data_IF_047187491969
#
_entry.id   IF_047187491969
#
_cell.length_a   1.000
_cell.length_b   1.000
_cell.length_c   1.000
_cell.angle_alpha   90.00
_cell.angle_beta   90.00
_cell.angle_gamma   90.00
#
_symmetry.space_group_name_H-M   'P 1'
#
loop_
_entity.id
_entity.type
_entity.pdbx_description
1 polymer ?
#
# COMPACT_ATOMS: atom_id res chain seq x y z
N UNK A 1 97.67 12.96 -21.73
CA UNK A 1 98.16 14.21 -21.09
C UNK A 1 98.36 15.37 -21.99
N UNK A 2 97.18 16.50 -21.58
CA UNK A 2 97.06 18.00 -21.85
C UNK A 2 96.63 17.96 -22.92
N UNK A 3 95.47 18.49 -23.43
CA UNK A 3 95.15 20.19 -23.31
C UNK A 3 95.86 20.95 -24.92
N UNK A 4 95.21 21.46 -25.70
CA UNK A 4 95.23 22.47 -26.43
C UNK A 4 94.69 23.00 -27.29
N UNK A 5 93.90 23.96 -26.97
CA UNK A 5 92.93 25.21 -27.99
C UNK A 5 92.59 25.65 -29.28
N UNK A 6 91.31 25.40 -29.93
CA UNK A 6 91.16 26.83 -30.24
C UNK A 6 92.08 27.39 -31.45
N UNK A 7 92.22 27.85 -32.26
CA UNK A 7 91.00 28.52 -33.69
C UNK A 7 91.76 28.68 -34.76
N UNK A 8 91.34 28.91 -35.66
CA UNK A 8 90.14 29.22 -36.63
C UNK A 8 90.23 29.56 -37.97
N UNK A 9 88.97 29.03 -39.26
CA UNK A 9 88.54 29.89 -40.12
C UNK A 9 89.55 28.97 -41.61
N UNK A 10 88.18 28.98 -42.45
CA UNK A 10 88.03 29.27 -43.47
C UNK A 10 88.88 28.47 -44.81
N UNK A 11 87.46 27.79 -45.53
CA UNK A 11 87.09 27.87 -46.80
C UNK A 11 87.91 28.55 -48.07
N UNK A 12 87.56 28.07 -49.61
CA UNK A 12 86.82 27.89 -50.04
C UNK A 12 86.50 26.41 -51.19
N UNK A 13 85.46 26.11 -51.38
CA UNK A 13 85.10 25.83 -53.10
C UNK A 13 85.26 25.50 -54.09
N UNK A 14 84.61 24.54 -54.65
CA UNK A 14 84.03 24.58 -55.71
C UNK A 14 83.69 23.04 -56.70
N UNK A 15 82.64 22.54 -57.22
CA UNK A 15 82.38 21.93 -58.36
C UNK A 15 81.34 20.55 -58.29
N UNK A 16 80.58 21.04 -58.55
CA UNK A 16 79.58 19.90 -58.89
C UNK A 16 79.94 19.27 -60.56
N UNK A 17 79.33 18.21 -61.02
CA UNK A 17 77.78 18.08 -61.44
C UNK A 17 77.84 16.31 -61.99
N UNK A 18 76.25 15.74 -61.50
CA UNK A 18 75.35 14.79 -62.71
C UNK A 18 75.63 13.47 -62.25
N UNK A 19 74.84 12.20 -62.61
CA UNK A 19 73.24 12.44 -62.88
C UNK A 19 72.35 11.37 -61.89
N UNK A 20 71.59 11.40 -61.31
CA UNK A 20 70.22 11.57 -61.85
C UNK A 20 69.64 10.03 -61.71
N UNK A 21 68.39 9.68 -61.49
CA UNK A 21 67.21 9.19 -61.42
C UNK A 21 66.21 8.27 -60.33
N UNK A 22 65.22 8.43 -59.92
CA UNK A 22 64.29 8.92 -60.40
C UNK A 22 63.00 9.00 -58.96
N UNK A 23 62.67 10.19 -58.52
CA UNK A 23 61.22 10.12 -57.93
C UNK A 23 59.89 9.83 -57.83
N UNK A 24 59.36 8.78 -57.19
CA UNK A 24 57.76 8.71 -57.34
C UNK A 24 56.81 9.81 -57.02
N UNK A 25 56.33 10.60 -57.26
CA UNK A 25 55.37 11.36 -56.69
C UNK A 25 54.19 10.92 -56.09
N UNK A 26 54.12 10.98 -55.08
CA UNK A 26 52.58 11.59 -54.59
C UNK A 26 51.83 10.44 -53.77
N UNK A 27 51.33 10.15 -52.56
CA UNK A 27 50.10 9.90 -51.97
C UNK A 27 49.11 10.94 -50.64
N UNK A 28 49.93 12.17 -50.47
CA UNK A 28 49.55 12.78 -49.88
C UNK A 28 48.33 13.34 -49.63
N UNK A 29 47.89 13.72 -51.13
CA UNK A 29 46.57 14.52 -51.12
C UNK A 29 45.35 13.91 -50.87
N UNK A 30 45.10 12.49 -51.29
CA UNK A 30 44.14 11.91 -51.29
C UNK A 30 43.53 11.50 -49.87
N UNK A 31 44.65 11.23 -48.86
CA UNK A 31 44.16 11.09 -47.23
C UNK A 31 43.46 11.99 -46.55
N UNK A 32 44.44 13.85 -46.98
CA UNK A 32 43.72 14.43 -46.71
C UNK A 32 42.52 15.20 -46.54
N UNK A 33 41.86 14.70 -47.91
CA UNK A 33 40.70 14.92 -48.61
C UNK A 33 39.39 14.21 -47.81
N UNK A 34 40.27 12.24 -47.60
CA UNK A 34 39.34 11.49 -46.74
C UNK A 34 38.95 12.08 -45.42
N UNK A 35 40.23 12.33 -44.91
CA UNK A 35 40.28 12.93 -43.23
C UNK A 35 39.26 14.62 -43.60
N UNK A 36 39.10 15.17 -44.25
CA UNK A 36 38.05 16.19 -44.37
C UNK A 36 36.48 15.75 -44.63
N UNK A 37 36.42 14.91 -45.27
CA UNK A 37 34.98 14.18 -45.61
C UNK A 37 34.54 13.21 -44.58
N UNK A 38 35.50 12.93 -43.28
CA UNK A 38 35.10 12.01 -42.57
C UNK A 38 34.97 13.04 -41.41
N UNK A 39 35.46 14.32 -40.82
CA UNK A 39 35.76 15.41 -40.30
C UNK A 39 33.99 15.81 -40.52
N UNK A 40 34.11 16.40 -41.84
CA UNK A 40 32.53 16.81 -42.17
C UNK A 40 30.94 16.05 -41.89
N UNK A 41 31.47 14.60 -42.09
CA UNK A 41 30.76 13.64 -41.71
C UNK A 41 29.72 13.55 -40.39
N UNK A 42 31.07 13.12 -39.32
CA UNK A 42 31.37 14.13 -37.99
C UNK A 42 30.65 14.88 -37.55
N UNK A 43 31.01 16.19 -38.11
CA UNK A 43 30.53 17.28 -38.07
C UNK A 43 29.09 17.39 -37.61
N UNK A 44 28.73 17.17 -39.19
CA UNK A 44 27.11 17.02 -39.55
C UNK A 44 26.28 16.06 -39.01
N UNK A 45 26.90 14.61 -38.11
CA UNK A 45 26.67 13.73 -37.64
C UNK A 45 25.40 14.93 -35.86
N UNK A 46 27.21 15.10 -35.37
CA UNK A 46 27.22 16.09 -34.29
C UNK A 46 25.52 16.83 -34.29
N UNK A 47 25.51 17.77 -35.66
CA UNK A 47 24.77 18.61 -35.35
C UNK A 47 23.55 18.30 -35.94
N UNK A 48 23.24 17.30 -36.51
CA UNK A 48 21.79 16.31 -36.27
C UNK A 48 21.46 16.03 -35.12
N UNK A 49 22.72 15.51 -34.31
CA UNK A 49 22.31 14.95 -32.67
C UNK A 49 21.91 16.20 -31.65
N UNK A 50 22.51 17.07 -32.01
CA UNK A 50 22.20 18.33 -31.60
C UNK A 50 21.01 19.09 -31.50
N UNK A 51 20.56 19.17 -33.19
CA UNK A 51 19.43 19.37 -33.42
C UNK A 51 18.22 18.42 -33.30
N UNK A 52 18.18 17.42 -32.98
CA UNK A 52 17.49 16.43 -32.29
C UNK A 52 17.16 16.14 -31.01
N UNK A 53 18.18 16.57 -30.05
CA UNK A 53 18.49 16.66 -28.93
C UNK A 53 17.82 18.14 -28.25
N UNK A 54 18.23 19.09 -29.08
CA UNK A 54 17.16 20.54 -28.91
C UNK A 54 15.54 20.72 -29.30
N UNK A 55 15.13 19.74 -30.60
CA UNK A 55 13.76 19.09 -30.58
C UNK A 55 13.35 18.61 -29.25
N UNK A 56 13.74 17.75 -29.33
CA UNK A 56 13.30 16.95 -28.30
C UNK A 56 12.71 17.71 -26.79
N UNK A 57 14.47 18.43 -26.41
CA UNK A 57 14.22 19.27 -24.95
C UNK A 57 12.69 20.47 -25.67
N UNK A 58 12.42 20.61 -26.68
CA UNK A 58 11.75 21.76 -26.88
C UNK A 58 10.07 20.90 -27.12
N UNK A 59 9.91 19.95 -27.38
CA UNK A 59 8.90 19.16 -27.55
C UNK A 59 8.71 18.10 -26.49
N UNK A 60 9.29 17.49 -25.82
CA UNK A 60 9.09 17.32 -24.43
C UNK A 60 8.61 18.64 -23.24
N UNK A 61 7.55 17.91 -22.49
CA UNK A 61 6.90 18.64 -21.80
C UNK A 61 7.83 18.75 -20.80
N UNK A 62 7.88 19.68 -19.32
CA UNK A 62 9.23 19.49 -18.46
C UNK A 62 8.27 18.57 -17.87
N UNK A 63 9.27 17.77 -17.27
CA UNK A 63 8.96 16.51 -16.00
C UNK A 63 7.88 17.36 -15.00
N UNK A 64 6.71 16.55 -15.08
CA UNK A 64 6.11 17.81 -14.09
C UNK A 64 6.27 18.22 -12.81
N UNK A 65 5.96 18.94 -12.10
CA UNK A 65 7.07 19.16 -10.45
C UNK A 65 6.27 18.35 -9.76
N UNK A 66 7.24 18.17 -8.77
CA UNK A 66 6.55 16.74 -8.02
C UNK A 66 5.83 17.88 -7.09
N UNK A 67 4.67 17.13 -6.92
CA UNK A 67 3.55 17.57 -6.37
C UNK A 67 3.26 16.89 -4.73
N UNK A 68 4.05 18.06 -3.61
CA UNK A 68 3.94 18.06 -2.17
C UNK A 68 2.77 18.02 -1.55
N UNK A 69 2.29 17.20 -0.64
CA UNK A 69 1.30 17.42 0.02
C UNK A 69 1.01 18.19 1.20
N UNK A 70 0.15 19.20 1.14
CA UNK A 70 -0.20 19.62 2.66
C UNK A 70 -1.25 18.82 3.03
N UNK A 71 -1.01 17.49 4.17
CA UNK A 71 -1.81 17.00 5.12
C UNK A 71 -2.57 17.53 5.35
N UNK A 72 -2.81 19.02 6.48
CA UNK A 72 -4.31 19.24 7.03
C UNK A 72 -4.91 19.49 5.92
N UNK A 73 -4.76 20.10 4.83
CA UNK A 73 -5.52 21.07 3.68
C UNK A 73 -6.11 19.93 2.94
N UNK A 74 -5.19 18.71 2.68
CA UNK A 74 -5.74 17.43 1.76
C UNK A 74 -6.88 17.05 2.32
N UNK A 75 -6.63 16.77 3.77
CA UNK A 75 -7.20 15.85 5.07
C UNK A 75 -8.93 16.48 4.97
N UNK A 76 -8.50 17.69 5.45
CA UNK A 76 -9.87 19.03 5.54
C UNK A 76 -10.99 18.71 4.02
N UNK A 77 -9.82 18.84 2.68
CA UNK A 77 -10.79 18.49 1.47
C UNK A 77 -11.49 17.65 1.30
N UNK A 78 -10.79 16.46 1.81
CA UNK A 78 -11.50 15.36 1.33
C UNK A 78 -12.13 14.32 2.35
N UNK A 79 -11.89 14.71 3.83
CA UNK A 79 -13.20 14.65 5.33
C UNK A 79 -14.64 15.86 4.42
N UNK A 80 -14.05 16.82 4.12
CA UNK A 80 -15.04 17.73 3.82
C UNK A 80 -16.20 17.32 2.53
N UNK A 81 -15.35 16.77 1.85
CA UNK A 81 -16.19 16.05 0.33
C UNK A 81 -16.83 14.97 1.44
N UNK A 82 -16.38 13.90 1.52
CA UNK A 82 -16.90 12.92 2.20
C UNK A 82 -17.83 12.88 3.41
N UNK A 83 -17.73 13.85 4.42
CA UNK A 83 -18.38 13.51 5.60
C UNK A 83 -18.96 15.01 5.52
N UNK A 84 -18.87 15.19 4.85
CA UNK A 84 -19.49 17.09 4.61
C UNK A 84 -18.87 17.79 5.86
N UNK A 85 -19.37 18.62 7.08
CA UNK A 85 -19.25 19.82 7.53
C UNK A 85 -18.31 19.08 8.57
N UNK A 86 -16.93 20.17 9.13
CA UNK A 86 -15.99 20.13 10.20
C UNK A 86 -17.20 20.43 11.50
N UNK A 87 -17.00 19.94 12.49
CA UNK A 87 -17.47 20.63 14.17
C UNK A 87 -16.41 21.01 15.20
N UNK A 88 -16.43 21.70 15.35
CA UNK A 88 -15.30 22.64 15.95
C UNK A 88 -16.07 22.47 17.64
N UNK A 89 -16.82 22.05 18.24
CA UNK A 89 -17.60 21.27 19.30
C UNK A 89 -17.75 20.13 19.41
N UNK A 90 -17.27 19.31 18.09
CA UNK A 90 -17.69 17.55 18.36
C UNK A 90 -16.45 17.41 18.17
N UNK A 91 -15.28 18.18 17.92
CA UNK A 91 -13.94 17.80 16.83
C UNK A 91 -14.14 16.51 16.22
N UNK A 92 -14.66 16.92 15.20
CA UNK A 92 -14.84 15.70 13.81
C UNK A 92 -15.61 16.41 12.99
N UNK A 93 -16.09 15.63 11.97
CA UNK A 93 -16.47 15.91 10.76
C UNK A 93 -18.18 15.01 11.00
N UNK A 94 -19.44 15.65 11.09
CA UNK A 94 -20.62 15.01 11.28
C UNK A 94 -21.16 14.72 9.94
N UNK A 95 -21.13 13.16 9.65
CA UNK A 95 -21.45 12.72 8.49
C UNK A 95 -22.72 11.81 9.12
N UNK A 96 -23.84 11.57 8.33
CA UNK A 96 -25.44 11.30 8.19
C UNK A 96 -25.40 10.51 7.42
N UNK A 97 -25.38 9.01 7.87
CA UNK A 97 -25.49 7.84 6.40
C UNK A 97 -27.14 7.46 5.81
N UNK A 98 -27.06 6.99 5.06
CA UNK A 98 -28.03 6.21 4.21
C UNK A 98 -29.60 6.01 5.02
N UNK A 99 -29.60 5.17 6.36
CA UNK A 99 -30.27 4.80 7.52
C UNK A 99 -30.38 6.02 8.21
N UNK A 100 -30.20 7.09 8.13
CA UNK A 100 -29.91 8.79 8.82
C UNK A 100 -29.19 8.27 10.68
N UNK A 101 -28.01 7.28 10.33
CA UNK A 101 -27.31 7.19 11.64
C UNK A 101 -26.07 8.50 11.14
N UNK A 102 -26.59 8.95 12.78
CA UNK A 102 -25.32 10.78 12.40
C UNK A 102 -23.79 9.99 13.37
N UNK A 103 -22.80 9.96 12.71
CA UNK A 103 -21.65 9.59 13.17
C UNK A 103 -20.68 10.85 13.16
N UNK A 104 -19.99 10.88 14.50
CA UNK A 104 -18.52 11.93 14.46
C UNK A 104 -17.04 11.25 13.56
N UNK A 105 -16.93 11.62 12.42
CA UNK A 105 -16.14 10.99 12.15
C UNK A 105 -14.67 11.85 12.25
N UNK A 106 -13.35 11.28 12.62
CA UNK A 106 -12.38 11.91 13.06
C UNK A 106 -11.46 10.97 12.45
N UNK A 107 -9.90 11.76 11.60
CA UNK A 107 -8.48 11.38 11.48
C UNK A 107 -7.87 10.66 12.74
N UNK A 108 -7.72 9.53 12.78
CA UNK A 108 -7.23 8.30 13.63
C UNK A 108 -5.87 8.28 13.41
N UNK A 109 -5.57 8.20 11.86
CA UNK A 109 -4.08 7.72 11.96
C UNK A 109 -3.87 7.86 10.42
N UNK A 110 -2.47 8.41 9.86
CA UNK A 110 -2.10 8.94 8.45
C UNK A 110 -0.61 8.74 8.52
N UNK A 111 -0.17 8.68 7.33
CA UNK A 111 1.11 8.30 7.10
C UNK A 111 1.32 9.21 5.82
N UNK A 112 2.28 9.96 5.38
CA UNK A 112 2.50 10.70 3.88
C UNK A 112 3.96 9.43 3.51
N UNK A 113 4.11 8.76 1.96
CA UNK A 113 5.21 8.22 1.85
C UNK A 113 5.90 9.45 0.85
N UNK A 114 7.40 9.78 0.86
CA UNK A 114 7.59 10.66 -0.43
C UNK A 114 8.73 10.07 -1.23
N UNK A 115 8.01 8.76 -1.62
CA UNK A 115 8.94 8.16 -2.81
C UNK A 115 8.25 7.34 -3.82
N UNK A 116 7.25 8.59 -4.39
CA UNK A 116 6.87 8.77 -5.57
C UNK A 116 7.52 9.04 -6.49
N UNK A 117 8.30 9.00 -7.83
CA UNK A 117 8.25 9.93 -8.73
C UNK A 117 7.40 11.22 -9.55
N UNK A 118 5.99 10.47 -8.92
CA UNK A 118 4.54 11.44 -9.28
C UNK A 118 4.50 12.55 -8.74
N UNK A 119 5.08 12.52 -7.04
CA UNK A 119 4.84 13.23 -5.45
C UNK A 119 4.56 12.66 -4.84
N UNK A 120 4.53 13.23 -3.41
CA UNK A 120 3.79 12.33 -2.15
C UNK A 120 2.51 11.67 -2.15
N UNK A 121 2.58 10.77 -1.87
CA UNK A 121 1.23 10.20 -1.80
C UNK A 121 1.13 9.96 -0.12
N UNK A 122 -0.09 10.42 0.29
CA UNK A 122 -0.84 10.37 1.41
C UNK A 122 -1.92 9.26 2.18
N UNK A 123 -1.59 8.84 2.96
CA UNK A 123 -2.64 7.30 2.93
C UNK A 123 -3.48 7.94 4.71
N UNK A 124 -4.50 7.64 4.73
CA UNK A 124 -5.13 8.11 6.31
C UNK A 124 -6.29 7.32 6.26
N UNK A 125 -6.24 7.03 7.94
CA UNK A 125 -7.74 6.11 8.31
C UNK A 125 -8.88 7.18 9.16
N UNK A 126 -9.70 7.27 8.92
CA UNK A 126 -10.65 8.26 9.74
C UNK A 126 -12.13 7.03 10.38
N UNK A 127 -11.88 7.00 11.76
CA UNK A 127 -13.40 6.48 12.20
C UNK A 127 -14.31 7.38 13.19
N UNK A 128 -15.28 6.44 13.57
CA UNK A 128 -16.99 7.07 14.24
C UNK A 128 -17.26 5.91 14.53
N UNK A 129 -18.65 6.36 15.92
CA UNK A 129 -19.02 5.22 16.34
C UNK A 129 -20.43 6.72 16.05
N UNK A 130 -21.98 5.82 16.10
CA UNK A 130 -23.30 6.49 16.04
C UNK A 130 -23.38 7.30 17.47
N UNK A 131 -24.14 7.93 17.07
CA UNK A 131 -23.94 9.23 18.09
C UNK A 131 -25.19 9.16 18.79
N UNK A 132 -26.06 7.99 18.32
CA UNK A 132 -27.44 7.66 19.24
C UNK A 132 -26.96 6.28 20.10
N UNK A 133 -25.75 6.17 20.37
CA UNK A 133 -25.34 5.00 21.28
C UNK A 133 -25.80 3.55 20.65
N UNK A 134 -25.64 3.20 19.34
CA UNK A 134 -26.14 1.95 18.33
C UNK A 134 -25.11 1.42 18.75
N UNK A 135 -24.72 0.01 18.76
CA UNK A 135 -23.21 -0.89 18.11
C UNK A 135 -22.80 -0.81 17.01
N UNK A 136 -23.19 0.71 16.25
CA UNK A 136 -22.43 0.94 14.96
C UNK A 136 -21.50 1.73 15.18
N UNK A 137 -20.25 1.03 14.30
CA UNK A 137 -18.69 1.88 14.01
C UNK A 137 -19.03 1.92 12.54
N UNK A 138 -17.77 2.82 12.30
CA UNK A 138 -17.48 2.85 10.68
C UNK A 138 -16.52 3.27 10.78
N UNK A 139 -15.23 2.72 9.70
CA UNK A 139 -13.81 3.53 9.29
C UNK A 139 -14.19 3.73 7.92
N UNK A 140 -13.38 4.56 7.55
CA UNK A 140 -12.90 4.63 5.85
C UNK A 140 -11.43 4.90 6.15
N UNK A 141 -10.94 4.08 4.74
CA UNK A 141 -9.67 4.13 4.42
C UNK A 141 -9.28 5.21 2.87
N UNK A 142 -8.51 6.01 3.04
CA UNK A 142 -8.04 7.14 1.89
C UNK A 142 -6.84 7.47 1.76
N UNK A 143 -6.84 7.13 0.33
CA UNK A 143 -5.16 7.13 -0.36
C UNK A 143 -5.64 8.64 -1.21
N UNK A 144 -4.76 9.62 -1.08
CA UNK A 144 -4.68 10.94 -1.60
C UNK A 144 -3.48 10.87 -2.24
N UNK A 145 -3.58 10.92 -3.78
CA UNK A 145 -2.39 11.39 -4.61
C UNK A 145 -2.54 12.03 -6.12
N UNK A 146 -1.26 12.35 -6.78
CA UNK A 146 -1.76 13.52 -7.37
C UNK A 146 -2.33 12.56 -8.98
N UNK A 147 -3.61 13.70 -8.96
CA UNK A 147 -4.00 12.81 -10.54
C UNK A 147 -3.37 12.59 -11.30
N UNK A 148 -3.46 11.91 -12.56
CA UNK A 148 -3.10 11.49 -13.65
C UNK A 148 -4.45 11.61 -14.88
N UNK A 149 -3.13 11.85 -16.18
CA UNK A 149 -2.66 12.90 -15.99
C UNK A 149 -2.35 13.91 -15.46
N UNK A 150 -1.01 14.38 -15.05
CA UNK A 150 -0.50 15.41 -14.16
C UNK A 150 -1.24 16.92 -14.54
N UNK A 151 -1.87 17.09 -13.89
CA UNK A 151 -2.51 19.10 -14.13
C UNK A 151 -2.50 19.49 -13.00
N UNK A 152 -2.11 19.17 -11.62
CA UNK A 152 -1.39 19.98 -10.46
C UNK A 152 -2.48 19.45 -8.95
N UNK A 153 -3.28 18.81 -9.68
CA UNK A 153 -4.43 18.54 -8.53
C UNK A 153 -4.20 17.24 -8.10
N UNK A 154 -4.90 16.58 -6.78
CA UNK A 154 -4.96 15.76 -6.02
C UNK A 154 -6.13 15.02 -6.39
N UNK A 155 -6.72 13.25 -6.61
CA UNK A 155 -7.29 12.59 -6.54
C UNK A 155 -7.29 11.80 -5.03
N UNK A 156 -8.46 11.40 -4.35
CA UNK A 156 -8.73 10.70 -3.69
C UNK A 156 -9.70 9.10 -3.67
N UNK A 157 -8.81 8.67 -3.90
CA UNK A 157 -9.42 7.20 -3.49
C UNK A 157 -9.91 6.23 -1.79
N UNK A 158 -11.09 5.62 -1.82
CA UNK A 158 -11.38 5.62 -0.41
C UNK A 158 -12.45 4.65 -0.49
N UNK A 159 -12.76 3.59 0.21
CA UNK A 159 -13.59 2.85 1.36
C UNK A 159 -14.12 3.06 2.37
N UNK A 160 -15.16 3.24 2.33
CA UNK A 160 -15.86 3.27 3.95
C UNK A 160 -16.41 1.59 4.43
N UNK A 161 -16.20 1.72 5.28
CA UNK A 161 -16.60 0.07 5.98
C UNK A 161 -17.82 0.15 7.28
N UNK A 162 -18.80 -0.25 7.08
CA UNK A 162 -19.59 -0.17 8.68
C UNK A 162 -19.37 -1.47 9.29
N UNK A 163 -19.59 -1.86 10.70
CA UNK A 163 -19.21 -2.46 11.56
C UNK A 163 -20.15 -2.63 12.33
N UNK A 164 -20.27 -3.74 13.31
CA UNK A 164 -21.34 -4.14 14.79
C UNK A 164 -20.33 -3.23 15.73
N UNK A 165 -20.01 -2.62 16.26
CA UNK A 165 -19.54 -2.16 17.68
C UNK A 165 -19.73 -0.70 18.19
N UNK A 166 -19.57 -0.93 19.36
CA UNK A 166 -19.98 0.76 20.15
C UNK A 166 -18.69 1.36 20.33
N UNK A 167 -17.70 1.08 19.34
CA UNK A 167 -16.13 1.53 19.56
C UNK A 167 -15.42 1.88 18.44
N UNK A 168 -15.23 2.92 18.51
CA UNK A 168 -14.24 3.44 16.79
C UNK A 168 -12.93 2.97 16.90
N UNK A 169 -12.61 2.79 15.76
CA UNK A 169 -10.76 2.49 15.52
C UNK A 169 -9.93 3.39 16.22
N UNK A 170 -8.92 3.21 17.22
CA UNK A 170 -8.17 3.30 17.69
C UNK A 170 -6.82 3.71 16.43
N UNK A 171 -6.07 4.94 16.88
CA UNK A 171 -4.89 4.78 16.00
C UNK A 171 -4.14 3.51 16.39
N UNK A 172 -3.65 3.27 17.11
CA UNK A 172 -2.66 1.66 17.60
C UNK A 172 -3.67 0.50 16.60
N UNK A 173 -4.39 0.55 15.98
CA UNK A 173 -5.25 -0.44 16.07
C UNK A 173 -5.04 -0.51 13.88
N UNK A 174 -4.33 0.97 13.40
CA UNK A 174 -4.04 1.20 12.08
C UNK A 174 -2.30 0.73 11.78
N UNK A 175 -2.51 -0.04 11.17
CA UNK A 175 -0.54 -0.42 10.40
C UNK A 175 -0.54 0.19 9.02
N UNK A 176 0.44 0.73 8.87
CA UNK A 176 0.71 1.02 7.16
C UNK A 176 1.87 0.25 7.28
N UNK A 177 1.81 -0.95 5.58
CA UNK A 177 2.72 -1.83 5.32
C UNK A 177 2.70 -1.63 3.77
N UNK A 178 4.35 -1.62 3.66
CA UNK A 178 4.47 -1.73 2.61
C UNK A 178 4.15 -3.11 2.00
N UNK A 179 3.30 -3.13 0.99
CA UNK A 179 2.94 -4.78 0.19
C UNK A 179 3.91 -4.92 -0.67
N UNK A 180 4.34 -4.21 -1.52
CA UNK A 180 5.02 -4.06 -2.51
C UNK A 180 5.87 -3.04 -2.46
N UNK A 181 7.14 -3.45 -3.98
CA UNK A 181 8.07 -1.84 -3.87
C UNK A 181 6.79 -0.75 -4.17
N UNK A 182 5.93 -0.85 -5.34
CA UNK A 182 5.29 0.10 -5.33
C UNK A 182 3.91 0.24 -5.09
N UNK A 183 3.68 -0.48 -3.84
CA UNK A 183 2.36 -0.34 -3.11
C UNK A 183 2.33 -0.59 -1.56
N UNK A 184 1.97 0.22 -1.55
CA UNK A 184 1.42 0.59 0.32
C UNK A 184 0.09 0.28 0.48
N UNK A 185 -0.30 -0.43 1.92
CA UNK A 185 -1.60 -0.43 2.15
C UNK A 185 -1.79 -0.35 3.95
N UNK A 186 -3.29 -0.89 3.89
CA UNK A 186 -3.17 -0.09 5.65
C UNK A 186 -3.87 -1.95 5.87
N UNK A 187 -3.24 -2.06 7.40
CA UNK A 187 -3.84 -2.89 8.11
C UNK A 187 -4.45 -2.39 9.11
N UNK A 188 -6.05 -2.43 9.35
CA UNK A 188 -7.20 -1.87 10.00
C UNK A 188 -7.40 -3.27 11.17
N UNK A 189 -7.18 -2.82 12.12
CA UNK A 189 -7.67 -4.23 13.11
C UNK A 189 -9.55 -3.46 13.91
N UNK A 190 -10.52 -4.10 13.20
CA UNK A 190 -11.66 -3.85 13.41
C UNK A 190 -12.11 -4.90 15.14
N UNK A 191 -13.11 -4.22 16.16
CA UNK A 191 -13.09 -4.84 17.29
C UNK A 191 -14.40 -4.86 16.99
N UNK A 192 -15.15 -6.00 17.34
CA UNK A 192 -16.98 -6.33 17.89
C UNK A 192 -16.93 -6.63 19.69
N UNK A 193 -17.90 -6.01 20.08
CA UNK A 193 -17.84 -6.53 21.59
C UNK A 193 -16.97 -5.30 22.38
N UNK A 194 -17.13 -5.18 23.76
CA UNK A 194 -16.35 -4.15 24.26
C UNK A 194 -15.80 -4.41 25.85
N UNK A 195 -16.88 -6.23 26.21
CA UNK A 195 -16.29 -6.57 27.56
C UNK A 195 -16.23 -7.58 27.35
N UNK A 196 -15.39 -8.50 27.68
CA UNK A 196 -15.33 -10.07 26.55
C UNK A 196 -16.48 -11.20 28.25
N UNK A 197 -16.49 -10.26 29.24
CA UNK A 197 -17.15 -11.09 30.24
C UNK A 197 -18.90 -11.01 29.94
N UNK A 198 -19.23 -10.16 29.27
CA UNK A 198 -20.94 -10.37 28.88
C UNK A 198 -20.69 -10.61 27.46
N UNK A 199 -20.05 -10.59 26.62
CA UNK A 199 -20.02 -11.05 24.80
C UNK A 199 -18.74 -11.31 24.35
N UNK A 200 -18.45 -11.84 23.62
CA UNK A 200 -17.24 -12.51 22.73
C UNK A 200 -17.13 -11.17 21.83
N UNK A 201 -15.33 -10.82 22.43
CA UNK A 201 -14.57 -9.71 22.03
C UNK A 201 -13.93 -10.52 20.93
N UNK A 202 -14.26 -9.71 19.85
CA UNK A 202 -13.71 -10.52 18.31
C UNK A 202 -12.58 -8.96 17.88
N UNK A 203 -11.69 -9.70 17.18
CA UNK A 203 -10.53 -8.49 16.59
C UNK A 203 -10.36 -9.06 15.00
N UNK A 204 -10.73 -8.40 14.20
CA UNK A 204 -10.84 -8.49 12.59
C UNK A 204 -9.21 -7.69 12.20
N UNK A 205 -8.15 -8.66 11.23
CA UNK A 205 -7.80 -7.92 11.09
C UNK A 205 -7.80 -7.71 9.55
N UNK A 206 -8.55 -6.18 8.68
CA UNK A 206 -8.72 -6.28 7.35
C UNK A 206 -7.43 -5.19 6.64
N UNK A 207 -7.03 -6.34 5.64
CA UNK A 207 -6.20 -5.67 5.14
C UNK A 207 -6.30 -4.59 3.55
N UNK A 208 -6.65 -3.33 3.53
CA UNK A 208 -6.30 -2.85 2.34
C UNK A 208 -5.18 -2.35 1.83
N UNK A 209 -5.80 -1.91 0.51
CA UNK A 209 -4.74 -0.98 -0.88
C UNK A 209 -5.53 -0.31 -1.71
N UNK A 210 -4.96 0.77 -2.24
CA UNK A 210 -5.51 1.29 -3.30
C UNK A 210 -5.96 -0.10 -5.08
N UNK A 211 -6.78 0.35 -5.37
CA UNK A 211 -6.79 -0.29 -6.41
C UNK A 211 -8.02 0.41 -7.76
N UNK A 212 -7.85 -0.20 -8.62
CA UNK A 212 -8.55 1.10 -9.79
C UNK A 212 -9.17 2.15 -9.57
N UNK A 213 -8.73 3.13 -8.81
CA UNK A 213 -9.50 4.29 -8.75
C UNK A 213 -10.28 4.42 -7.05
N UNK A 214 -10.20 3.24 -6.65
CA UNK A 214 -10.77 3.36 -4.70
C UNK A 214 -9.86 2.75 -3.79
N UNK A 215 -9.93 1.78 -2.90
CA UNK A 215 -9.37 1.01 -2.03
C UNK A 215 -10.23 -0.31 -1.95
N UNK A 216 -9.19 -1.12 -2.22
CA UNK A 216 -10.01 -2.56 -2.15
C UNK A 216 -9.43 -3.34 -0.82
N UNK A 217 -10.48 -4.16 -0.53
CA UNK A 217 -10.25 -5.09 0.94
C UNK A 217 -8.97 -6.19 0.17
N UNK A 218 -8.41 -6.39 0.40
CA UNK A 218 -6.74 -7.74 -0.01
C UNK A 218 -7.52 -8.90 0.89
N UNK A 219 -7.76 -9.07 2.32
CA UNK A 219 -7.89 -9.97 2.65
C UNK A 219 -8.46 -9.57 3.93
N UNK A 220 -9.17 -10.63 4.89
CA UNK A 220 -9.64 -9.95 5.79
C UNK A 220 -9.80 -11.51 6.90
N UNK A 221 -9.24 -11.88 8.26
CA UNK A 221 -8.70 -12.41 8.93
C UNK A 221 -8.78 -12.15 10.47
N UNK A 222 -9.06 -13.47 11.13
CA UNK A 222 -8.72 -13.04 12.48
C UNK A 222 -7.79 -12.47 13.40
N UNK A 223 -7.91 -11.88 14.24
CA UNK A 223 -6.90 -10.79 14.99
C UNK A 223 -6.96 -11.37 16.46
N UNK A 224 -8.21 -11.42 17.74
CA UNK A 224 -7.48 -12.09 18.24
C UNK A 224 -9.37 -12.58 18.69
N UNK A 225 -9.63 -13.20 19.66
CA UNK A 225 -10.75 -13.43 20.10
C UNK A 225 -10.97 -14.02 21.62
N UNK A 226 -11.65 -13.06 22.62
CA UNK A 226 -11.55 -13.28 23.45
C UNK A 226 -13.39 -13.08 24.64
N UNK A 227 -13.29 -14.14 25.30
CA UNK A 227 -14.23 -14.13 25.98
C UNK A 227 -14.18 -15.06 27.58
N UNK A 228 -14.69 -14.43 28.43
CA UNK A 228 -14.36 -14.63 30.04
C UNK A 228 -16.04 -14.63 31.03
N UNK A 229 -16.05 -16.32 30.69
CA UNK A 229 -17.18 -16.75 30.99
C UNK A 229 -17.40 -16.66 32.76
N UNK A 230 -18.53 -16.83 33.29
CA UNK A 230 -18.51 -16.15 35.05
C UNK A 230 -18.32 -17.62 35.70
N UNK A 231 -18.72 -18.93 34.73
CA UNK A 231 -18.13 -19.99 35.30
C UNK A 231 -16.90 -20.22 34.77
N UNK A 232 -16.31 -21.68 35.97
CA UNK A 232 -15.50 -22.42 35.12
C UNK A 232 -15.72 -22.88 33.95
N UNK A 233 -14.31 -22.51 33.55
CA UNK A 233 -13.59 -23.14 31.42
C UNK A 233 -14.20 -24.24 31.44
N UNK A 234 -14.27 -25.65 32.49
CA UNK A 234 -14.70 -27.05 31.80
C UNK A 234 -16.52 -26.81 32.52
N UNK A 235 -17.34 -26.10 33.22
CA UNK A 235 -18.28 -25.96 33.03
C UNK A 235 -18.91 -25.21 31.84
N UNK A 236 -18.54 -23.81 31.36
CA UNK A 236 -18.59 -23.16 30.10
C UNK A 236 -18.58 -23.89 28.75
N UNK A 237 -17.77 -24.85 28.72
CA UNK A 237 -17.36 -25.66 27.51
C UNK A 237 -18.55 -26.93 27.58
N UNK A 238 -19.27 -27.09 28.82
CA UNK A 238 -19.75 -28.06 28.99
C UNK A 238 -21.35 -27.67 28.06
N UNK A 239 -21.56 -26.33 29.22
CA UNK A 239 -22.68 -25.68 28.53
C UNK A 239 -22.66 -24.97 26.82
N UNK A 240 -21.79 -25.02 26.41
CA UNK A 240 -21.29 -24.68 24.51
C UNK A 240 -21.73 -25.57 23.80
N UNK A 241 -21.18 -26.87 24.03
CA UNK A 241 -21.18 -28.62 24.09
C UNK A 241 -22.62 -28.56 23.83
N UNK A 242 -23.19 -28.82 24.96
CA UNK A 242 -24.85 -28.84 25.32
C UNK A 242 -25.62 -27.73 24.15
N UNK A 243 -25.36 -26.48 24.11
CA UNK A 243 -25.91 -25.43 23.04
C UNK A 243 -25.27 -25.96 21.66
N UNK A 244 -24.50 -26.56 21.37
CA UNK A 244 -23.91 -27.22 19.70
C UNK A 244 -24.43 -28.10 19.64
N UNK A 245 -25.01 -29.04 20.58
CA UNK A 245 -25.87 -30.05 19.80
C UNK A 245 -27.13 -30.21 20.08
N UNK A 246 -27.69 -29.28 20.68
CA UNK A 246 -29.04 -28.38 20.39
C UNK A 246 -29.83 -27.65 19.64
N UNK A 247 -28.85 -27.17 19.07
CA UNK A 247 -29.12 -25.67 18.50
C UNK A 247 -28.75 -26.16 16.73
N UNK A 248 -30.08 -26.47 15.73
CA UNK A 248 -29.13 -27.23 14.46
C UNK A 248 -28.57 -25.97 13.28
N UNK A 249 -27.71 -26.13 13.24
CA UNK A 249 -27.04 -25.47 12.22
C UNK A 249 -27.75 -24.39 11.58
N UNK A 250 -27.78 -23.31 11.43
CA UNK A 250 -28.30 -22.10 10.93
C UNK A 250 -28.45 -22.00 9.48
N UNK A 251 -29.63 -23.38 8.59
CA UNK A 251 -29.57 -22.96 7.51
C UNK A 251 -30.59 -22.04 7.16
N UNK A 252 -29.70 -20.90 6.66
CA UNK A 252 -30.69 -19.81 6.52
C UNK A 252 -32.27 -19.86 6.29
N UNK A 253 -32.71 -19.39 7.22
CA UNK A 253 -34.62 -19.07 7.12
C UNK A 253 -34.80 -18.77 5.69
N UNK A 254 -35.14 -19.64 5.19
CA UNK A 254 -35.92 -19.48 3.73
C UNK A 254 -36.97 -19.79 3.87
N UNK A 255 -38.40 -18.75 3.84
CA UNK A 255 -39.72 -19.30 3.64
C UNK A 255 -40.50 -19.36 4.59
N UNK A 256 -40.48 -19.37 5.96
CA UNK A 256 -41.38 -19.56 6.68
C UNK A 256 -42.13 -18.41 6.97
N UNK A 257 -43.10 -18.74 6.73
CA UNK A 257 -44.09 -16.86 6.74
C UNK A 257 -43.73 -16.82 8.73
N UNK A 258 -43.56 -15.86 8.94
CA UNK A 258 -43.72 -14.82 10.20
C UNK A 258 -44.93 -14.76 10.90
N UNK A 259 -45.41 -15.92 11.39
CA UNK A 259 -46.63 -15.79 12.06
C UNK A 259 -46.37 -16.10 13.34
N UNK A 260 -45.90 -15.52 14.22
CA UNK A 260 -46.39 -15.77 15.56
C UNK A 260 -45.54 -17.04 16.63
N UNK A 261 -44.64 -16.73 16.55
CA UNK A 261 -43.68 -17.53 17.45
C UNK A 261 -42.34 -16.72 17.99
N UNK A 262 -42.72 -15.88 19.05
CA UNK A 262 -41.35 -15.38 19.72
C UNK A 262 -40.62 -17.06 20.36
N UNK A 263 -39.92 -17.27 19.90
CA UNK A 263 -38.87 -18.07 20.49
C UNK A 263 -38.04 -17.73 20.52
N UNK A 264 -37.32 -17.12 21.47
CA UNK A 264 -36.33 -16.45 22.16
C UNK A 264 -35.35 -17.99 21.63
N UNK A 265 -34.13 -17.34 20.66
CA UNK A 265 -33.25 -18.19 20.00
C UNK A 265 -32.40 -18.23 21.52
N UNK A 266 -31.77 -19.45 22.09
CA UNK A 266 -31.10 -19.85 23.27
C UNK A 266 -29.72 -18.62 22.91
N UNK A 267 -29.58 -17.95 24.17
CA UNK A 267 -28.59 -17.20 23.64
C UNK A 267 -27.22 -18.12 23.50
N UNK A 268 -25.94 -17.96 22.85
CA UNK A 268 -25.10 -18.68 22.57
C UNK A 268 -23.72 -18.24 23.85
N UNK A 269 -23.95 -19.42 24.56
CA UNK A 269 -23.02 -19.48 25.83
C UNK A 269 -21.86 -19.17 25.42
N UNK A 270 -20.92 -18.10 26.86
CA UNK A 270 -19.38 -18.01 26.51
C UNK A 270 -18.76 -19.10 26.72
N UNK A 271 -17.75 -19.23 26.00
CA UNK A 271 -16.58 -19.94 26.09
C UNK A 271 -15.19 -18.94 26.83
N UNK A 272 -14.71 -19.80 27.20
CA UNK A 272 -13.31 -19.29 27.71
C UNK A 272 -11.90 -19.45 26.83
N UNK A 273 -12.78 -18.54 25.93
CA UNK A 273 -11.38 -18.16 25.06
C UNK A 273 -10.39 -17.15 25.52
N UNK A 274 -8.84 -16.99 24.38
CA UNK A 274 -8.02 -16.09 24.80
C UNK A 274 -6.95 -16.32 23.65
N UNK A 275 -7.72 -16.35 21.84
CA UNK A 275 -7.24 -16.57 21.03
C UNK A 275 -6.67 -15.53 20.19
N UNK A 276 -5.13 -15.56 20.15
CA UNK A 276 -4.37 -14.68 19.38
C UNK A 276 -3.79 -15.20 18.13
N UNK A 277 -4.19 -14.14 17.06
CA UNK A 277 -3.30 -14.24 15.47
C UNK A 277 -2.92 -13.11 15.01
N UNK A 278 -1.04 -14.05 15.06
CA UNK A 278 -0.59 -12.44 14.85
C UNK A 278 0.15 -12.49 13.10
N UNK A 279 -0.10 -11.47 12.59
CA UNK A 279 0.18 -11.40 10.97
C UNK A 279 1.71 -10.76 10.92
N UNK A 280 2.50 -11.36 10.12
CA UNK A 280 3.56 -10.38 10.01
C UNK A 280 3.57 -10.58 8.04
N UNK A 281 3.96 -9.41 7.37
CA UNK A 281 4.21 -9.21 5.93
C UNK A 281 5.32 -9.50 5.47
N UNK A 282 5.73 -10.26 4.41
CA UNK A 282 6.78 -10.48 4.38
C UNK A 282 7.74 -9.57 3.81
N UNK A 283 9.44 -10.17 3.38
CA UNK A 283 9.87 -9.08 2.96
C UNK A 283 9.78 -8.48 1.40
N UNK A 284 9.14 -7.48 1.25
CA UNK A 284 9.16 -6.94 0.02
C UNK A 284 10.17 -7.20 -1.15
N UNK A 285 10.32 -7.70 -2.27
CA UNK A 285 10.37 -8.51 -3.38
C UNK A 285 9.77 -7.81 -4.73
N UNK A 286 10.01 -6.98 -5.35
CA UNK A 286 9.37 -6.81 -6.77
C UNK A 286 8.29 -6.22 -6.16
N UNK A 287 7.21 -6.41 -7.43
CA UNK A 287 6.14 -5.51 -7.90
C UNK A 287 4.98 -6.12 -7.32
N UNK A 288 5.06 -7.54 -6.88
CA UNK A 288 3.93 -8.31 -6.10
C UNK A 288 3.78 -7.79 -4.83
N UNK A 289 2.54 -8.06 -4.58
CA UNK A 289 2.07 -8.25 -2.69
C UNK A 289 2.91 -9.25 -2.40
N UNK A 290 4.14 -8.96 -1.05
CA UNK A 290 4.55 -9.89 -0.48
C UNK A 290 3.79 -11.06 0.58
N UNK A 291 3.65 -11.80 0.74
CA UNK A 291 3.07 -12.82 0.86
C UNK A 291 2.70 -12.63 2.52
N UNK A 292 2.06 -12.68 3.13
CA UNK A 292 1.83 -12.42 5.05
C UNK A 292 1.48 -13.83 5.67
N UNK A 293 1.95 -13.82 6.53
CA UNK A 293 2.33 -15.09 7.90
C UNK A 293 1.15 -14.69 8.58
N UNK A 294 0.40 -15.67 8.59
CA UNK A 294 -0.51 -15.33 10.28
C UNK A 294 0.09 -16.54 11.28
N UNK A 295 -0.16 -16.56 12.35
CA UNK A 295 0.13 -17.64 13.43
C UNK A 295 -0.79 -17.25 14.43
N UNK A 296 -1.54 -18.77 14.49
CA UNK A 296 -2.39 -18.82 16.05
C UNK A 296 -1.46 -19.60 17.15
N UNK A 297 -1.75 -18.41 18.20
CA UNK A 297 -1.38 -19.01 19.69
C UNK A 297 -2.36 -18.95 20.64
N UNK A 298 -2.52 -18.87 21.65
CA UNK A 298 -3.23 -19.07 23.19
C UNK A 298 -4.00 -19.89 23.55
N UNK A 299 -5.54 -19.69 23.98
CA UNK A 299 -6.26 -20.72 24.74
C UNK A 299 -7.81 -20.91 23.78
N UNK A 300 -8.68 -21.68 24.40
CA UNK A 300 -9.80 -22.28 23.76
C UNK A 300 -10.13 -23.11 24.73
N UNK A 301 -11.71 -22.59 25.28
CA UNK A 301 -12.00 -23.43 26.64
C UNK A 301 -11.32 -24.11 27.69
N UNK A 302 -10.28 -22.61 28.06
CA UNK A 302 -9.43 -22.85 28.60
C UNK A 302 -7.84 -23.78 28.67
N UNK A 303 -8.21 -24.37 27.37
CA UNK A 303 -7.25 -25.13 27.05
C UNK A 303 -6.16 -24.54 25.66
N UNK A 304 -4.80 -24.65 26.00
CA UNK A 304 -3.77 -24.16 24.90
C UNK A 304 -4.18 -25.19 23.51
N UNK A 305 -4.72 -24.28 22.54
CA UNK A 305 -4.52 -24.13 21.33
C UNK A 305 -3.42 -24.64 20.82
N UNK A 306 -4.20 -25.77 19.63
CA UNK A 306 -2.55 -26.32 19.16
C UNK A 306 -2.07 -25.28 18.11
N UNK A 307 -0.74 -24.62 18.03
CA UNK A 307 -0.07 -23.99 17.37
C UNK A 307 -0.31 -24.12 16.13
N UNK A 308 -0.79 -22.91 14.85
CA UNK A 308 -1.10 -23.55 13.83
C UNK A 308 -0.01 -22.17 12.71
N UNK A 309 0.33 -22.05 11.68
CA UNK A 309 0.87 -21.11 10.70
C UNK A 309 0.00 -21.17 9.57
N UNK A 310 -0.29 -20.30 8.93
CA UNK A 310 -0.64 -19.77 7.49
C UNK A 310 0.40 -18.86 6.64
N UNK A 311 1.02 -19.28 5.60
CA UNK A 311 1.25 -18.72 4.97
C UNK A 311 0.28 -18.06 3.70
N UNK A 312 -0.47 -17.19 3.65
CA UNK A 312 -1.21 -16.59 2.91
C UNK A 312 -1.06 -15.45 1.38
N UNK A 313 -1.09 -16.16 0.20
CA UNK A 313 -0.17 -15.51 -0.99
C UNK A 313 -1.14 -14.85 -1.17
N UNK A 314 -0.67 -13.35 -2.11
CA UNK A 314 -1.40 -12.43 -3.18
C UNK A 314 -1.43 -13.11 -4.20
N UNK A 315 -3.17 -13.04 -4.59
CA UNK A 315 -3.31 -13.87 -6.21
C UNK A 315 -3.43 -12.50 -7.01
N UNK A 316 -2.96 -12.25 -7.91
CA UNK A 316 -2.59 -10.55 -8.94
C UNK A 316 -4.01 -10.89 -9.65
N UNK A 317 -5.10 -12.04 -9.78
CA UNK A 317 -5.80 -12.09 -11.20
C UNK A 317 -7.50 -11.61 -10.12
N UNK A 318 -7.16 -12.23 -8.87
CA UNK A 318 -8.46 -11.35 -7.98
C UNK A 318 -8.23 -10.58 -7.45
N UNK A 319 -6.84 -9.89 -7.39
CA UNK A 319 -6.29 -8.50 -6.49
C UNK A 319 -6.61 -8.84 -5.20
N UNK A 320 -6.51 -10.14 -4.86
CA UNK A 320 -7.20 -10.51 -3.15
C UNK A 320 -6.28 -11.49 -2.53
N UNK A 321 -5.51 -11.59 -1.21
CA UNK A 321 -5.28 -12.60 -0.66
C UNK A 321 -6.02 -13.75 -0.37
N UNK A 322 -4.92 -15.31 -0.83
CA UNK A 322 -5.70 -16.35 -0.58
C UNK A 322 -5.87 -17.04 0.99
N UNK A 323 -6.72 -16.53 1.44
CA UNK A 323 -7.09 -16.50 2.78
C UNK A 323 -7.30 -18.10 3.07
N UNK A 324 -6.85 -19.53 3.32
CA UNK A 324 -7.30 -20.83 3.83
C UNK A 324 -8.59 -20.12 4.82
N UNK A 325 -9.39 -21.39 3.47
CA UNK A 325 -10.79 -21.62 4.82
C UNK A 325 -10.92 -21.44 6.28
N UNK A 326 -9.99 -22.23 6.39
CA UNK A 326 -9.73 -22.70 8.08
C UNK A 326 -8.80 -21.24 8.83
N UNK A 327 -8.91 -20.13 8.08
CA UNK A 327 -8.00 -19.15 9.13
C UNK A 327 -9.28 -17.99 8.48
N UNK A 328 -10.08 -18.02 7.59
CA UNK A 328 -11.22 -17.27 6.86
C UNK A 328 -12.39 -17.11 7.84
N UNK A 329 -12.73 -15.42 8.45
CA UNK A 329 -13.67 -15.49 9.26
C UNK A 329 -14.98 -16.40 8.66
N UNK A 330 -15.43 -17.42 9.84
CA UNK A 330 -16.78 -17.98 10.12
C UNK A 330 -17.85 -17.24 9.33
N UNK A 331 -18.15 -16.48 7.92
CA UNK A 331 -18.67 -16.08 6.83
C UNK A 331 -20.46 -16.55 7.71
N UNK A 332 -21.02 -15.71 8.47
CA UNK A 332 -22.72 -15.66 8.62
C UNK A 332 -23.06 -15.72 6.58
N UNK A 333 -23.64 -16.72 6.57
CA UNK A 333 -23.51 -16.82 4.99
C UNK A 333 -24.44 -15.26 4.49
N UNK A 334 -23.91 -14.96 3.32
CA UNK A 334 -23.95 -13.62 2.43
C UNK A 334 -25.79 -13.74 1.99
N UNK A 335 -26.38 -12.51 3.06
CA UNK A 335 -27.77 -12.37 2.74
C UNK A 335 -28.02 -12.38 1.07
#
# INVERSE_FOLDING_TARGET
>A
MDDLKEHPAAMPVAGEVGAAVVASGRPRRRWLRALLYLLAVVGLLALLTLAYAIYRHNTTPPAPERIVIDEATAIDDVMGKVYGKYSAAKKGWVYVDDDDVTYVMRVVQQVKIPDNLAGDEMYFVASGVAVDGSDRARYGAFHVHPTEPRDGDLTAANLQVQYSAGVAVQPEQVYFEALSENLWGWVIKTQTGSDPTHSPVTVTNNVLAPHKGGVAILAEFPGSSDSVPPQPCAEAKAAYDVYNSTTPPDLGSHGVDEAEMDIEEPEEPLRCDKRRWRYRVGVVNGTIPAPITVTLSGSQDGQAVEARKWKVMFDPKSFTYLVPTDLALSTPAPG
#
